data_IF_308634130031
#
_entry.id   IF_308634130031
#
_cell.length_a   1.000
_cell.length_b   1.000
_cell.length_c   1.000
_cell.angle_alpha   90.00
_cell.angle_beta   90.00
_cell.angle_gamma   90.00
#
_symmetry.space_group_name_H-M   'P 1'
#
loop_
_entity.id
_entity.type
_entity.pdbx_description
1 polymer ?
#
# COMPACT_ATOMS: atom_id res chain seq x y z
N UNK A 1 25.36 -34.36 -9.70
CA UNK A 1 24.65 -33.39 -10.67
C UNK A 1 22.92 -32.41 -10.45
N UNK A 2 23.38 -31.96 -9.39
CA UNK A 2 22.06 -31.82 -8.28
C UNK A 2 22.06 -30.24 -8.94
N UNK A 3 22.03 -29.44 -9.41
CA UNK A 3 21.59 -28.00 -9.69
C UNK A 3 20.49 -27.86 -9.22
N UNK A 4 20.25 -26.98 -7.79
CA UNK A 4 18.58 -26.41 -7.50
C UNK A 4 17.78 -26.42 -8.97
N UNK A 5 16.56 -26.78 -8.70
CA UNK A 5 15.51 -26.98 -9.55
C UNK A 5 15.07 -25.81 -10.02
N UNK A 6 15.24 -25.12 -11.59
CA UNK A 6 14.52 -24.08 -11.98
C UNK A 6 13.52 -24.10 -11.49
N UNK A 7 12.65 -24.52 -11.19
CA UNK A 7 11.15 -24.55 -10.71
C UNK A 7 11.52 -23.64 -9.25
N UNK A 8 11.84 -24.00 -8.51
CA UNK A 8 12.72 -23.63 -6.80
C UNK A 8 13.36 -22.27 -7.33
N UNK A 9 14.35 -21.70 -7.59
CA UNK A 9 14.84 -20.77 -8.42
C UNK A 9 13.98 -19.90 -8.51
N UNK A 10 13.01 -20.03 -9.13
CA UNK A 10 12.02 -19.18 -9.62
C UNK A 10 10.90 -19.05 -8.45
N UNK A 11 10.22 -19.96 -7.80
CA UNK A 11 9.57 -19.63 -6.47
C UNK A 11 10.26 -19.02 -5.23
N UNK A 12 11.66 -19.10 -5.21
CA UNK A 12 12.52 -17.88 -4.44
C UNK A 12 12.36 -16.52 -4.40
N UNK A 13 12.60 -16.34 -5.91
CA UNK A 13 12.29 -14.72 -7.05
C UNK A 13 10.76 -14.49 -6.53
N UNK A 14 10.01 -15.19 -7.02
CA UNK A 14 8.83 -14.65 -7.08
C UNK A 14 8.01 -14.63 -5.01
N UNK A 15 8.60 -15.09 -4.20
CA UNK A 15 8.47 -14.36 -2.91
C UNK A 15 9.17 -13.43 -2.44
N UNK A 16 10.77 -13.20 -2.78
CA UNK A 16 11.35 -12.17 -3.04
C UNK A 16 10.52 -10.75 -2.94
N UNK A 17 9.70 -11.06 -4.25
CA UNK A 17 9.19 -10.12 -5.22
C UNK A 17 7.72 -9.55 -4.19
N UNK A 18 7.15 -10.39 -3.91
CA UNK A 18 5.72 -10.81 -3.25
C UNK A 18 6.15 -10.10 -2.13
N UNK A 19 7.04 -10.62 -1.36
CA UNK A 19 7.79 -9.75 -0.02
C UNK A 19 7.51 -7.99 -0.31
N UNK A 20 8.64 -7.81 -1.03
CA UNK A 20 8.82 -6.30 -1.43
C UNK A 20 7.27 -6.12 -1.66
N UNK A 21 6.70 -6.38 -2.43
CA UNK A 21 4.91 -5.70 -2.85
C UNK A 21 4.13 -5.73 -1.62
N UNK A 22 4.36 -6.48 -0.41
CA UNK A 22 3.94 -6.48 1.11
C UNK A 22 4.90 -4.96 1.30
N UNK A 23 5.49 -4.86 1.34
CA UNK A 23 6.62 -3.87 1.98
C UNK A 23 6.10 -2.72 1.55
N UNK A 24 5.81 -2.51 0.47
CA UNK A 24 5.10 -1.47 -0.33
C UNK A 24 4.03 -0.82 0.26
N UNK A 25 3.30 -1.73 -0.01
CA UNK A 25 1.48 -1.72 0.80
C UNK A 25 1.34 -1.18 1.74
N UNK A 26 2.06 -2.17 2.59
CA UNK A 26 2.74 -1.73 4.47
C UNK A 26 2.82 0.32 4.76
N UNK A 27 3.82 0.40 3.34
CA UNK A 27 4.39 2.18 3.84
C UNK A 27 3.79 2.60 2.96
N UNK A 28 2.86 2.63 1.95
CA UNK A 28 1.97 3.46 1.89
C UNK A 28 0.92 3.64 2.57
N UNK A 29 0.38 2.28 3.28
CA UNK A 29 -0.89 2.34 4.44
C UNK A 29 -0.25 3.06 5.90
N UNK A 30 1.33 2.84 6.17
CA UNK A 30 0.84 3.81 7.12
C UNK A 30 1.42 5.32 6.71
N UNK A 31 1.97 5.59 5.66
CA UNK A 31 1.52 7.10 5.05
C UNK A 31 0.21 7.85 5.40
N UNK A 32 -0.55 6.88 4.76
CA UNK A 32 -1.32 7.69 4.95
C UNK A 32 -2.67 7.81 6.09
N UNK A 33 -2.12 6.74 6.88
CA UNK A 33 -2.49 6.51 8.41
C UNK A 33 -1.98 8.37 9.21
N UNK A 34 -0.56 8.49 8.89
CA UNK A 34 -0.01 9.65 9.39
C UNK A 34 -0.68 10.75 9.15
N UNK A 35 -0.89 10.98 7.67
CA UNK A 35 -1.41 11.97 7.10
C UNK A 35 -3.08 12.24 7.41
N UNK A 36 -4.01 11.23 7.80
CA UNK A 36 -4.80 11.61 8.37
C UNK A 36 -5.03 12.00 9.44
N UNK A 37 -4.12 11.72 10.67
CA UNK A 37 -3.67 11.99 11.98
C UNK A 37 -3.50 13.45 12.03
N UNK A 38 -2.44 14.25 11.15
CA UNK A 38 -1.88 14.93 10.95
C UNK A 38 -3.06 15.88 10.30
N UNK A 39 -3.70 15.85 9.19
CA UNK A 39 -5.25 16.20 9.17
C UNK A 39 -5.94 16.60 10.35
N UNK A 40 -6.13 15.47 11.20
CA UNK A 40 -7.20 16.00 12.10
C UNK A 40 -6.63 16.41 13.52
N UNK A 41 -5.19 16.26 13.29
CA UNK A 41 -4.29 17.49 14.19
C UNK A 41 -4.36 19.19 14.06
N UNK A 42 -4.69 19.36 12.90
CA UNK A 42 -4.87 20.36 12.25
C UNK A 42 -6.12 21.48 12.26
N UNK A 43 -6.98 20.24 11.47
CA UNK A 43 -8.53 20.80 11.87
C UNK A 43 -8.87 20.96 13.31
N UNK A 44 -8.45 20.45 14.39
CA UNK A 44 -8.37 20.50 15.49
C UNK A 44 -7.68 22.25 15.63
N UNK A 45 -6.87 22.11 15.54
CA UNK A 45 -5.72 23.38 15.80
C UNK A 45 -6.33 24.69 15.23
N UNK A 46 -6.66 25.00 14.26
CA UNK A 46 -7.63 25.50 13.02
C UNK A 46 -8.81 26.05 14.14
N UNK A 47 -9.49 24.64 14.11
CA UNK A 47 -10.65 24.94 15.48
C UNK A 47 -10.57 26.06 16.76
N UNK A 48 -9.18 25.79 17.49
CA UNK A 48 -8.69 26.63 18.45
C UNK A 48 -8.04 28.00 17.86
N UNK A 49 -7.78 28.03 17.31
CA UNK A 49 -6.85 29.20 16.67
C UNK A 49 -7.96 30.63 16.43
N UNK A 50 -9.41 29.91 16.25
CA UNK A 50 -10.45 31.04 15.79
C UNK A 50 -10.00 32.28 17.20
N UNK A 51 -9.49 32.34 18.35
CA UNK A 51 -9.34 32.93 19.33
C UNK A 51 -7.69 34.27 19.14
N UNK A 52 -6.80 33.38 18.06
CA UNK A 52 -5.16 33.94 18.72
C UNK A 52 -4.86 33.73 16.71
N UNK A 53 -4.20 35.15 16.62
CA UNK A 53 -3.62 35.36 15.01
C UNK A 53 -2.70 34.79 14.39
N UNK A 54 -1.92 33.81 15.38
CA UNK A 54 -0.70 33.60 14.43
C UNK A 54 -0.33 32.40 14.43
N UNK A 55 0.28 32.26 12.96
CA UNK A 55 0.81 30.65 12.17
C UNK A 55 1.62 30.68 12.30
N UNK A 56 2.58 29.23 12.95
CA UNK A 56 4.08 29.11 13.53
C UNK A 56 4.50 28.05 12.30
N UNK A 57 5.42 27.95 12.49
CA UNK A 57 6.45 27.30 11.54
C UNK A 57 5.81 25.40 11.41
N UNK A 58 5.84 25.08 12.92
CA UNK A 58 5.05 24.01 12.96
C UNK A 58 3.88 23.61 13.01
N UNK A 59 2.43 24.40 12.30
CA UNK A 59 1.81 24.27 11.59
C UNK A 59 1.79 24.19 10.09
N UNK A 60 3.03 24.90 9.88
CA UNK A 60 3.31 24.72 8.75
C UNK A 60 3.75 22.95 7.94
N UNK A 61 4.81 22.72 9.01
CA UNK A 61 5.20 21.58 9.06
C UNK A 61 4.39 20.36 8.90
N UNK A 62 3.01 20.46 10.16
CA UNK A 62 1.85 19.56 9.77
C UNK A 62 1.00 19.88 9.07
N UNK A 63 0.84 21.01 8.47
CA UNK A 63 0.02 20.78 6.88
C UNK A 63 0.67 20.09 6.05
N UNK A 64 1.74 20.29 5.60
CA UNK A 64 2.49 19.36 4.57
C UNK A 64 2.47 17.74 5.04
N UNK A 65 2.33 17.59 5.82
CA UNK A 65 1.92 16.01 6.74
C UNK A 65 0.90 15.58 6.50
N UNK A 66 -0.46 16.42 6.11
CA UNK A 66 -1.70 16.36 6.04
C UNK A 66 -1.82 16.60 4.42
N UNK A 67 -0.80 16.98 3.64
CA UNK A 67 -1.36 16.65 2.43
C UNK A 67 -1.57 15.25 1.79
N UNK A 68 -2.58 14.54 1.33
CA UNK A 68 -3.10 13.41 0.45
C UNK A 68 -1.82 13.07 -0.44
N UNK A 69 -1.37 11.67 -0.39
CA UNK A 69 -0.45 11.37 -1.34
C UNK A 69 -1.59 11.45 -3.04
N UNK A 70 -0.26 11.95 -3.60
CA UNK A 70 -1.06 12.06 -5.38
C UNK A 70 -1.68 11.10 -5.79
N UNK A 71 -2.50 10.93 -6.88
CA UNK A 71 -3.45 9.51 -7.04
C UNK A 71 -2.83 8.36 -8.20
N UNK A 72 -1.43 8.91 -8.43
CA UNK A 72 0.14 7.90 -8.80
C UNK A 72 0.29 6.67 -7.86
N UNK A 73 0.55 7.31 -6.63
CA UNK A 73 0.92 6.59 -5.58
C UNK A 73 -0.22 5.67 -5.50
N UNK A 74 -1.56 5.94 -5.52
CA UNK A 74 -2.65 5.04 -5.29
C UNK A 74 -2.73 4.01 -6.12
N UNK A 75 -2.85 4.52 -7.50
CA UNK A 75 -2.46 3.34 -8.73
C UNK A 75 -1.27 2.70 -8.58
N UNK A 76 -0.34 2.89 -8.35
CA UNK A 76 0.99 2.18 -8.31
C UNK A 76 0.85 0.89 -7.22
N UNK A 77 0.02 1.15 -5.86
CA UNK A 77 -0.37 0.53 -4.61
C UNK A 77 -1.07 -0.74 -5.71
N UNK A 78 -2.54 -0.18 -6.32
CA UNK A 78 -3.63 -0.79 -6.65
C UNK A 78 -3.32 -1.91 -7.75
N UNK A 79 -1.85 -1.72 -8.52
CA UNK A 79 -1.12 -2.63 -9.39
C UNK A 79 -0.28 -3.68 -8.13
N UNK A 80 0.06 -3.14 -7.32
CA UNK A 80 1.09 -4.29 -6.27
C UNK A 80 0.24 -5.20 -5.78
N UNK A 81 -1.71 -4.90 -5.44
CA UNK A 81 -2.35 -5.52 -5.27
C UNK A 81 -2.23 -6.86 -5.81
N UNK A 82 -3.06 -6.52 -7.29
CA UNK A 82 -3.17 -7.38 -8.53
C UNK A 82 -1.89 -8.30 -8.83
N UNK A 83 -1.08 -7.61 -8.81
CA UNK A 83 0.45 -9.01 -8.91
C UNK A 83 0.65 -9.59 -7.70
N UNK A 84 0.41 -9.10 -6.26
CA UNK A 84 0.64 -10.10 -5.08
C UNK A 84 -0.55 -11.13 -5.34
N UNK A 85 -2.00 -11.06 -5.87
CA UNK A 85 -2.71 -12.05 -6.48
C UNK A 85 -2.21 -12.89 -7.03
N UNK A 86 -1.34 -12.53 -7.79
CA UNK A 86 -1.25 -13.31 -9.32
C UNK A 86 0.00 -14.29 -8.66
N UNK A 87 1.05 -13.54 -7.58
CA UNK A 87 2.11 -14.29 -7.45
C UNK A 87 1.61 -15.23 -6.50
N UNK A 88 0.34 -15.12 -5.30
CA UNK A 88 0.05 -15.79 -4.36
C UNK A 88 -0.76 -17.27 -5.09
N UNK A 89 -1.47 -16.93 -6.73
CA UNK A 89 -1.76 -18.10 -6.86
C UNK A 89 -0.70 -18.72 -7.58
N UNK A 90 0.45 -18.49 -8.18
CA UNK A 90 1.83 -19.08 -8.48
C UNK A 90 2.33 -19.83 -7.53
N UNK A 91 2.72 -19.18 -6.11
CA UNK A 91 3.18 -19.69 -4.90
C UNK A 91 2.69 -20.66 -4.22
N UNK A 92 1.26 -21.27 -4.62
CA UNK A 92 0.29 -21.86 -3.73
C UNK A 92 0.91 -22.95 -3.30
N UNK A 93 1.62 -24.18 -3.84
CA UNK A 93 2.50 -24.70 -3.57
C UNK A 93 3.79 -25.07 -3.11
N UNK A 94 4.24 -23.80 -2.94
CA UNK A 94 5.17 -23.41 -2.80
C UNK A 94 5.83 -22.85 -1.21
N UNK A 95 4.86 -22.20 -0.70
CA UNK A 95 4.40 -21.14 0.64
C UNK A 95 3.26 -21.85 1.59
N UNK A 96 3.96 -21.97 2.66
CA UNK A 96 2.71 -22.86 3.47
C UNK A 96 3.02 -22.10 4.93
N UNK A 97 3.81 -20.87 5.54
CA UNK A 97 3.63 -20.75 6.73
C UNK A 97 4.50 -19.24 6.85
N UNK A 98 2.90 -17.59 6.19
CA UNK A 98 1.95 -18.55 6.17
C UNK A 98 1.72 -18.98 4.46
N UNK A 99 0.13 -19.51 4.67
CA UNK A 99 -0.46 -20.63 3.24
C UNK A 99 -0.39 -18.81 2.29
N UNK A 100 -0.57 -19.40 0.81
CA UNK A 100 -1.18 -18.55 0.12
C UNK A 100 -2.76 -18.17 0.43
N UNK A 101 -3.53 -18.83 0.82
CA UNK A 101 -4.78 -18.81 1.16
C UNK A 101 -4.85 -17.48 1.98
N UNK A 102 -4.15 -18.04 3.39
CA UNK A 102 -3.78 -17.38 4.08
C UNK A 102 -3.59 -15.79 4.04
N UNK A 103 -2.38 -15.49 3.27
CA UNK A 103 -2.26 -14.15 2.93
C UNK A 103 -3.55 -13.55 1.95
N UNK A 104 -4.25 -14.33 1.18
CA UNK A 104 -4.84 -13.73 0.12
C UNK A 104 -5.71 -13.45 1.26
N UNK A 105 -6.50 -13.77 2.36
CA UNK A 105 -7.41 -12.83 3.16
C UNK A 105 -6.70 -12.01 3.90
N UNK A 106 -5.69 -11.77 3.72
CA UNK A 106 -4.86 -10.38 4.33
C UNK A 106 -4.96 -9.13 3.58
N UNK A 107 -4.37 -9.80 2.18
CA UNK A 107 -4.28 -8.69 0.88
C UNK A 107 -5.69 -8.22 0.67
N UNK A 108 -6.62 -8.92 1.11
CA UNK A 108 -8.11 -8.44 1.24
C UNK A 108 -8.59 -7.66 1.51
N UNK A 109 -8.18 -7.80 3.22
CA UNK A 109 -8.47 -6.32 4.04
C UNK A 109 -7.82 -5.18 3.80
N UNK A 110 -6.38 -5.36 3.28
CA UNK A 110 -5.66 -4.26 2.90
C UNK A 110 -6.42 -3.23 2.35
N UNK A 111 -6.54 -4.13 0.73
CA UNK A 111 -6.79 -3.65 -0.03
C UNK A 111 -8.81 -3.28 0.17
N UNK A 112 -9.37 -3.60 0.87
CA UNK A 112 -10.50 -2.96 1.24
C UNK A 112 -10.59 -1.40 2.42
N UNK A 113 -9.52 -1.50 2.99
CA UNK A 113 -8.98 0.13 3.41
C UNK A 113 -8.74 0.88 2.21
N UNK A 114 -7.61 0.55 1.51
CA UNK A 114 -7.58 1.23 0.39
C UNK A 114 -9.05 1.70 -0.22
N UNK A 115 -9.56 1.13 -0.97
CA UNK A 115 -10.97 1.39 -1.68
C UNK A 115 -12.04 2.69 -0.85
N UNK A 116 -11.69 2.00 0.76
CA UNK A 116 -12.66 2.71 1.37
C UNK A 116 -11.62 4.88 1.65
N UNK A 117 -10.47 4.61 1.95
CA UNK A 117 -9.82 5.43 1.35
C UNK A 117 -9.71 6.80 -0.11
N UNK A 118 -10.15 5.70 -0.83
CA UNK A 118 -10.17 6.26 -2.42
C UNK A 118 -11.59 6.83 -2.58
N UNK A 119 -12.81 6.70 -1.32
CA UNK A 119 -13.76 7.01 -1.56
C UNK A 119 -15.09 5.71 -2.32
N UNK A 120 -14.10 4.90 -2.97
CA UNK A 120 -15.10 3.67 -3.45
C UNK A 120 -14.32 3.23 -4.63
N UNK A 121 -14.44 2.07 -5.37
CA UNK A 121 -13.69 1.28 -5.86
C UNK A 121 -13.10 1.85 -7.03
N UNK A 122 -13.89 2.69 -7.87
CA UNK A 122 -14.10 3.35 -9.37
C UNK A 122 -12.27 3.52 -9.47
N UNK A 123 -11.63 3.80 -8.60
CA UNK A 123 -10.33 4.40 -8.71
C UNK A 123 -9.27 3.16 -8.88
N UNK A 124 -9.47 1.83 -8.14
CA UNK A 124 -9.27 0.37 -8.03
C UNK A 124 -9.58 -0.15 -9.49
N UNK A 125 -10.84 0.08 -9.66
CA UNK A 125 -11.29 -0.64 -10.88
C UNK A 125 -10.46 -0.07 -12.27
N UNK A 126 -10.26 1.06 -12.70
CA UNK A 126 -9.39 1.76 -13.55
C UNK A 126 -8.52 1.26 -13.64
N UNK A 127 -7.54 1.10 -12.54
CA UNK A 127 -6.13 0.41 -12.51
C UNK A 127 -6.39 -0.41 -13.69
N UNK A 128 -5.54 -0.82 -14.81
CA UNK A 128 -5.44 -2.27 -15.48
C UNK A 128 -3.60 -2.12 -15.38
N UNK A 129 -4.12 -3.80 -14.89
CA UNK A 129 -2.27 -4.42 -14.69
C UNK A 129 -1.55 -5.77 -15.55
N UNK A 130 -1.15 -5.84 -15.74
CA UNK A 130 0.72 -5.15 -15.14
C UNK A 130 1.21 -4.12 -16.23
N UNK A 131 1.38 -3.08 -15.77
CA UNK A 131 2.47 -2.25 -15.78
C UNK A 131 3.69 -2.96 -15.27
N UNK A 132 4.10 -3.82 -15.82
CA UNK A 132 5.89 -4.41 -15.12
C UNK A 132 6.35 -3.41 -15.22
N UNK A 133 7.02 -2.76 -14.07
CA UNK A 133 8.37 -1.92 -13.90
C UNK A 133 9.43 -2.82 -14.89
N UNK A 134 10.02 -2.38 -15.68
CA UNK A 134 11.34 -2.64 -16.43
C UNK A 134 12.52 -3.13 -15.01
N UNK A 135 12.94 -3.91 -15.04
CA UNK A 135 13.93 -4.44 -13.89
C UNK A 135 14.91 -3.59 -14.02
#
# INVERSE_FOLDING_TARGET
NGGPDISFLRAEREVAILNHCFDDIEGFMAKLQETANATMTLNQRKKKKKKSKKQSAEDDLLAEKARPPPEEEFVDIFQKFKYCFCLLARLKSAITSPSSEELVHHVFKALDIMVKTTSGPALAASVSSPAMTNS
#
